data_IF_132928001993
#
_entry.id   IF_132928001993
#
_cell.length_a   1.000
_cell.length_b   1.000
_cell.length_c   1.000
_cell.angle_alpha   90.00
_cell.angle_beta   90.00
_cell.angle_gamma   90.00
#
_symmetry.space_group_name_H-M   'P 1'
#
loop_
_entity.id
_entity.type
_entity.pdbx_description
1 polymer ?
#
# COMPACT_ATOMS: atom_id res chain seq x y z
N UNK A 1 -21.29 7.78 -0.17
CA UNK A 1 -20.37 7.60 -1.43
C UNK A 1 -19.57 8.60 -2.20
N UNK A 2 -18.07 8.23 -2.42
CA UNK A 2 -17.71 10.01 -3.27
C UNK A 2 -18.49 10.62 -4.02
N UNK A 3 -19.01 10.22 -4.71
CA UNK A 3 -19.88 11.04 -5.75
C UNK A 3 -21.35 10.91 -5.77
N UNK A 4 -22.21 10.51 -4.57
CA UNK A 4 -23.45 10.05 -4.22
C UNK A 4 -23.82 9.00 -5.53
N UNK A 5 -23.22 7.84 -5.99
CA UNK A 5 -23.42 7.12 -7.07
C UNK A 5 -24.69 6.45 -6.39
N UNK A 6 -25.61 5.94 -7.23
CA UNK A 6 -26.80 4.60 -6.55
C UNK A 6 -26.05 3.59 -6.96
N UNK A 7 -25.08 3.10 -7.04
CA UNK A 7 -24.56 1.74 -6.97
C UNK A 7 -22.82 1.57 -7.01
N UNK A 8 -22.02 0.75 -7.10
CA UNK A 8 -20.57 0.58 -6.92
C UNK A 8 -20.39 -1.33 -8.37
N UNK A 9 -19.54 -1.00 -8.79
CA UNK A 9 -18.88 -1.66 -9.45
C UNK A 9 -17.33 -2.64 -8.94
N UNK A 10 -17.85 -4.03 -9.22
CA UNK A 10 -16.51 -4.54 -8.52
C UNK A 10 -15.90 -5.10 -9.89
N UNK A 11 -14.92 -5.35 -10.26
CA UNK A 11 -14.37 -6.37 -11.18
C UNK A 11 -14.19 -7.65 -10.44
N UNK A 12 -14.65 -8.58 -11.17
CA UNK A 12 -14.43 -10.00 -10.01
C UNK A 12 -13.28 -10.49 -10.21
N UNK A 13 -12.67 -11.43 -9.36
CA UNK A 13 -11.39 -11.99 -9.51
C UNK A 13 -11.21 -12.81 -11.00
N UNK A 14 -10.05 -12.65 -11.42
CA UNK A 14 -9.66 -13.48 -12.64
C UNK A 14 -10.36 -12.27 -13.95
N UNK A 15 -10.76 -11.66 -13.48
CA UNK A 15 -11.36 -10.47 -14.82
C UNK A 15 -10.35 -10.29 -16.05
N UNK A 16 -8.77 -10.54 -15.59
CA UNK A 16 -8.09 -10.45 -16.27
C UNK A 16 -7.52 -11.91 -17.14
N UNK A 17 -7.80 -12.72 -16.78
CA UNK A 17 -7.33 -14.76 -16.81
C UNK A 17 -7.43 -14.58 -18.42
N UNK A 18 -6.80 -15.09 -19.01
CA UNK A 18 -6.87 -15.10 -20.63
C UNK A 18 -6.84 -13.90 -21.61
N UNK A 19 -6.84 -12.82 -20.59
CA UNK A 19 -7.02 -11.51 -21.50
C UNK A 19 -5.43 -11.25 -22.50
N UNK A 20 -5.96 -10.82 -23.24
CA UNK A 20 -5.30 -10.79 -24.97
C UNK A 20 -4.40 -12.23 -25.54
N UNK A 21 -4.85 -13.56 -24.56
CA UNK A 21 -4.49 -14.59 -25.60
C UNK A 21 -5.13 -14.70 -26.29
N UNK A 22 -4.57 -15.68 -27.35
CA UNK A 22 -5.41 -16.60 -29.27
C UNK A 22 -6.95 -16.77 -28.75
N UNK A 23 -8.24 -16.63 -29.32
CA UNK A 23 -9.18 -16.55 -28.92
C UNK A 23 -9.19 -18.18 -29.13
N UNK A 24 -8.43 -19.33 -29.86
CA UNK A 24 -8.46 -20.54 -29.27
C UNK A 24 -7.97 -21.70 -27.84
N UNK A 25 -6.82 -20.70 -27.55
CA UNK A 25 -6.17 -20.85 -26.45
C UNK A 25 -7.01 -21.69 -25.28
N UNK A 26 -6.96 -22.83 -24.93
CA UNK A 26 -7.16 -24.01 -24.05
C UNK A 26 -7.11 -22.62 -23.01
N UNK A 27 -8.33 -22.73 -21.72
CA UNK A 27 -8.08 -21.98 -20.87
C UNK A 27 -7.40 -22.60 -19.85
N UNK A 28 -6.17 -22.04 -18.39
CA UNK A 28 -5.28 -22.64 -17.74
C UNK A 28 -6.19 -23.04 -16.75
N UNK A 29 -5.56 -24.04 -15.95
CA UNK A 29 -5.90 -23.85 -14.45
C UNK A 29 -4.83 -23.21 -13.58
N UNK A 30 -5.66 -22.75 -12.85
CA UNK A 30 -4.90 -21.50 -11.59
C UNK A 30 -3.68 -22.58 -10.98
N UNK A 31 -4.24 -23.59 -9.91
CA UNK A 31 -3.53 -24.49 -9.39
C UNK A 31 -3.20 -25.62 -9.87
N UNK A 32 -1.92 -26.07 -10.02
CA UNK A 32 -1.51 -27.44 -10.44
C UNK A 32 -2.41 -28.53 -10.51
N UNK A 33 -2.20 -30.02 -10.89
CA UNK A 33 -3.51 -30.76 -10.78
C UNK A 33 -3.94 -31.45 -9.78
N UNK A 34 -2.46 -31.12 -9.53
CA UNK A 34 -2.45 -32.54 -7.52
C UNK A 34 -2.93 -31.28 -6.48
N UNK A 35 -2.69 -29.77 -6.74
CA UNK A 35 -3.15 -28.89 -5.66
C UNK A 35 -4.77 -28.49 -6.09
N UNK A 36 -5.48 -28.61 -6.81
CA UNK A 36 -6.78 -28.68 -7.15
C UNK A 36 -7.72 -28.89 -6.15
N UNK A 37 -8.93 -28.31 -5.92
CA UNK A 37 -9.80 -28.22 -4.68
C UNK A 37 -11.32 -27.84 -5.04
N UNK A 38 -11.34 -27.59 -6.16
CA UNK A 38 -12.45 -26.70 -6.44
C UNK A 38 -12.91 -27.35 -8.17
N UNK A 39 -13.74 -27.40 -7.98
CA UNK A 39 -14.48 -28.03 -9.28
C UNK A 39 -14.75 -26.63 -10.94
N UNK A 40 -14.92 -25.79 -9.84
CA UNK A 40 -15.11 -24.02 -10.55
C UNK A 40 -14.49 -23.15 -10.07
N UNK A 41 -13.80 -22.33 -10.41
CA UNK A 41 -12.42 -21.17 -9.82
C UNK A 41 -13.28 -20.34 -9.01
N UNK A 42 -14.46 -19.63 -9.26
CA UNK A 42 -15.10 -18.85 -8.50
C UNK A 42 -15.79 -19.21 -6.91
N UNK A 43 -15.47 -20.62 -6.66
CA UNK A 43 -15.40 -22.01 -5.46
C UNK A 43 -14.29 -21.16 -4.16
N UNK A 44 -13.18 -21.03 -5.07
CA UNK A 44 -11.86 -20.12 -4.24
C UNK A 44 -12.22 -19.13 -3.59
N UNK A 45 -12.68 -18.40 -4.21
CA UNK A 45 -12.99 -16.81 -3.86
C UNK A 45 -14.60 -16.64 -3.46
N UNK A 46 -15.16 -17.34 -2.42
CA UNK A 46 -15.92 -17.52 -2.06
C UNK A 46 -15.98 -16.60 -0.86
N UNK A 47 -15.00 -16.14 -0.19
CA UNK A 47 -14.77 -15.02 0.88
C UNK A 47 -15.47 -13.42 0.09
N UNK A 48 -14.39 -13.38 -1.41
CA UNK A 48 -14.80 -12.01 -2.04
C UNK A 48 -16.73 -12.00 -2.23
N UNK A 49 -17.03 -12.59 -2.90
CA UNK A 49 -18.56 -13.08 -3.19
C UNK A 49 -19.48 -12.92 -2.02
N UNK A 50 -19.23 -13.57 -0.64
CA UNK A 50 -19.66 -13.18 0.48
C UNK A 50 -19.14 -11.81 1.11
N UNK A 51 -18.68 -11.30 0.80
CA UNK A 51 -17.83 -9.84 1.65
C UNK A 51 -19.14 -8.79 0.46
N UNK A 52 -18.75 -9.09 -0.62
CA UNK A 52 -19.20 -8.10 -2.29
C UNK A 52 -20.94 -8.36 -1.45
N UNK A 53 -21.63 -9.67 -1.83
CA UNK A 53 -22.68 -9.39 -1.48
C UNK A 53 -23.45 -9.19 -0.39
N UNK A 54 -22.61 -9.41 0.49
CA UNK A 54 -23.47 -8.67 1.98
C UNK A 54 -23.62 -7.39 2.63
N UNK A 55 -22.28 -6.99 2.18
CA UNK A 55 -21.80 -5.25 2.05
C UNK A 55 -22.69 -4.86 1.56
N UNK A 56 -22.58 -5.31 0.46
CA UNK A 56 -23.31 -4.36 -1.10
C UNK A 56 -24.79 -4.34 -0.45
N UNK A 57 -25.19 -5.48 0.50
CA UNK A 57 -26.85 -5.41 0.76
C UNK A 57 -26.81 -4.74 2.31
N UNK A 58 -25.96 -4.56 3.16
CA UNK A 58 -26.15 -4.37 4.42
C UNK A 58 -24.66 -3.89 4.97
N UNK A 59 -24.06 -2.91 4.77
CA UNK A 59 -23.01 -2.47 5.81
C UNK A 59 -23.06 -3.09 7.04
N UNK A 60 -23.95 -2.91 7.71
CA UNK A 60 -23.89 -3.36 9.16
C UNK A 60 -23.72 -4.93 9.48
N UNK A 61 -23.50 -5.89 8.16
CA UNK A 61 -23.93 -7.15 8.62
C UNK A 61 -22.62 -7.76 9.93
N UNK A 62 -23.26 -8.26 11.04
CA UNK A 62 -22.61 -8.80 12.13
C UNK A 62 -21.77 -9.58 11.48
N UNK A 63 -20.51 -9.82 12.36
CA UNK A 63 -18.97 -10.62 12.07
C UNK A 63 -19.88 -12.39 12.40
N UNK A 64 -20.23 -12.97 13.23
CA UNK A 64 -20.76 -14.39 13.10
C UNK A 64 -21.14 -15.09 11.44
N UNK A 65 -21.78 -13.88 10.58
CA UNK A 65 -22.00 -14.18 9.14
C UNK A 65 -20.62 -14.70 8.46
N UNK A 66 -19.37 -14.09 8.88
CA UNK A 66 -18.08 -14.27 8.80
C UNK A 66 -17.32 -15.64 8.81
N UNK A 67 -17.52 -15.15 10.08
CA UNK A 67 -16.74 -15.98 11.22
C UNK A 67 -17.61 -17.78 10.87
N UNK A 68 -18.12 -17.98 10.57
CA UNK A 68 -19.35 -19.35 10.21
C UNK A 68 -18.69 -20.01 9.11
N UNK A 69 -18.56 -19.12 8.02
CA UNK A 69 -17.95 -19.85 7.16
C UNK A 69 -16.37 -20.69 7.18
N UNK A 70 -15.40 -19.81 7.88
CA UNK A 70 -14.31 -19.77 8.26
C UNK A 70 -14.23 -20.88 8.99
N UNK A 71 -14.93 -21.23 10.04
CA UNK A 71 -15.36 -21.99 10.60
C UNK A 71 -15.26 -23.28 10.53
N UNK A 72 -16.70 -23.87 9.26
CA UNK A 72 -16.93 -24.87 8.78
C UNK A 72 -15.77 -24.79 8.05
N UNK A 73 -14.96 -24.46 7.10
CA UNK A 73 -13.91 -24.61 6.36
C UNK A 73 -12.39 -25.19 7.08
N UNK A 74 -12.37 -24.82 8.11
CA UNK A 74 -11.11 -24.60 8.47
C UNK A 74 -11.21 -25.18 9.96
N UNK A 75 -11.94 -25.22 10.85
CA UNK A 75 -12.66 -25.62 12.63
C UNK A 75 -12.34 -24.39 12.82
N UNK A 76 -13.22 -24.53 13.89
CA UNK A 76 -13.35 -23.48 15.22
C UNK A 76 -11.74 -22.94 15.90
N UNK A 77 -10.76 -23.79 15.35
CA UNK A 77 -9.71 -23.36 16.74
C UNK A 77 -8.23 -22.74 15.51
N UNK A 78 -8.55 -23.00 14.02
CA UNK A 78 -7.84 -22.41 13.10
C UNK A 78 -8.86 -21.35 12.81
N UNK A 79 -9.82 -21.43 12.55
CA UNK A 79 -10.73 -20.03 11.94
C UNK A 79 -10.69 -19.14 11.82
N UNK A 80 -10.03 -18.35 13.21
CA UNK A 80 -10.17 -17.02 13.55
C UNK A 80 -8.74 -16.46 12.83
N UNK A 81 -7.36 -17.43 12.82
CA UNK A 81 -6.38 -17.04 12.52
C UNK A 81 -5.99 -16.83 10.82
N UNK A 82 -6.75 -17.35 10.67
CA UNK A 82 -7.10 -17.98 8.76
C UNK A 82 -7.92 -16.40 8.18
N UNK A 83 -8.84 -16.36 9.12
CA UNK A 83 -9.90 -14.62 8.67
C UNK A 83 -8.80 -13.72 9.02
N UNK A 84 -7.78 -14.06 9.94
CA UNK A 84 -7.20 -12.58 10.60
C UNK A 84 -5.98 -12.38 9.22
N UNK A 85 -5.40 -13.36 8.68
CA UNK A 85 -4.48 -13.61 7.82
C UNK A 85 -4.75 -13.09 6.77
N UNK A 86 -6.01 -13.33 6.41
CA UNK A 86 -6.65 -13.16 4.87
C UNK A 86 -6.42 -11.43 5.16
N UNK A 87 -7.63 -10.89 6.06
CA UNK A 87 -7.19 -9.84 6.34
C UNK A 87 -6.18 -8.59 6.48
N UNK A 88 -5.29 -8.92 6.95
CA UNK A 88 -3.96 -8.19 6.95
C UNK A 88 -3.18 -8.45 5.31
N UNK A 89 -3.27 -9.60 5.21
CA UNK A 89 -3.00 -9.95 3.11
C UNK A 89 -3.30 -8.99 2.37
N UNK A 90 -4.42 -8.62 2.96
CA UNK A 90 -5.89 -7.79 1.70
C UNK A 90 -5.32 -6.28 2.03
N UNK A 91 -4.42 -6.23 3.30
CA UNK A 91 -3.71 -4.42 2.65
C UNK A 91 -2.90 -4.49 1.80
N UNK A 92 -2.06 -5.98 1.85
CA UNK A 92 -0.73 -5.41 0.59
C UNK A 92 -0.50 -4.98 -0.75
N UNK A 93 -1.64 -5.38 -1.22
CA UNK A 93 -1.34 -5.25 -3.15
C UNK A 93 -2.31 -3.63 -2.89
N UNK A 94 -2.99 -3.25 -2.05
CA UNK A 94 -3.68 -1.72 -2.64
C UNK A 94 -2.54 -1.09 -1.77
N UNK A 95 -1.89 -1.38 -0.65
CA UNK A 95 -0.71 -0.46 -0.37
C UNK A 95 0.62 -0.52 -1.49
N UNK A 96 0.87 -1.47 -2.17
CA UNK A 96 1.61 -1.61 -3.21
C UNK A 96 1.65 -0.44 -4.44
N UNK A 97 0.33 -0.77 -4.75
CA UNK A 97 -0.52 0.10 -5.63
C UNK A 97 -0.32 1.71 -5.23
N UNK A 98 -0.38 2.24 -4.43
CA UNK A 98 -0.74 3.43 -3.61
C UNK A 98 0.60 4.10 -3.37
N UNK A 99 1.84 3.42 -2.86
CA UNK A 99 3.00 4.16 -2.68
C UNK A 99 4.45 3.71 -3.24
N UNK A 100 4.20 2.62 -4.01
CA UNK A 100 5.72 1.82 -4.72
C UNK A 100 4.98 1.62 -6.55
N UNK A 101 3.89 1.62 -6.88
CA UNK A 101 3.42 1.03 -7.93
C UNK A 101 4.44 2.25 -9.12
N UNK A 102 4.78 1.92 -10.00
CA UNK A 102 4.88 3.38 -10.90
C UNK A 102 3.62 3.28 -12.10
N UNK A 103 3.09 4.49 -12.38
CA UNK A 103 2.07 4.92 -12.80
C UNK A 103 1.77 4.34 -14.31
N UNK A 104 3.09 4.36 -15.14
CA UNK A 104 2.87 4.20 -16.43
C UNK A 104 2.57 2.28 -16.56
N UNK A 105 2.22 1.16 -15.19
CA UNK A 105 2.18 0.03 -15.11
C UNK A 105 0.27 0.44 -14.92
N UNK A 106 -0.40 1.30 -14.36
CA UNK A 106 -1.57 1.48 -13.96
C UNK A 106 -2.26 2.01 -15.52
N UNK A 107 -3.77 0.95 -16.00
CA UNK A 107 -3.87 -0.12 -14.84
C UNK A 107 -3.69 -1.64 -14.50
N UNK A 108 -4.42 -2.53 -14.14
CA UNK A 108 -4.02 -3.55 -13.91
C UNK A 108 -3.57 -4.56 -15.47
N UNK A 109 -4.29 -3.89 -16.46
CA UNK A 109 -4.37 -4.73 -18.01
C UNK A 109 -2.66 -3.87 -18.38
N UNK A 110 -2.41 -3.52 -17.23
CA UNK A 110 -0.88 -2.87 -18.03
C UNK A 110 0.49 -3.03 -17.11
N UNK A 111 0.25 -3.67 -15.74
CA UNK A 111 0.92 -4.20 -14.88
C UNK A 111 0.11 -5.65 -13.79
N UNK A 112 1.04 -6.01 -13.23
CA UNK A 112 0.86 -7.01 -12.37
C UNK A 112 1.27 -6.60 -10.47
N UNK A 113 0.57 -6.47 -10.19
CA UNK A 113 1.56 -5.97 -8.73
C UNK A 113 2.19 -7.23 -7.64
N UNK A 114 0.85 -7.90 -7.97
CA UNK A 114 1.32 -9.20 -7.20
C UNK A 114 1.94 -10.38 -7.66
N UNK A 115 2.64 -10.35 -9.32
CA UNK A 115 3.50 -10.91 -9.98
C UNK A 115 4.70 -9.92 -10.27
N UNK A 116 4.79 -8.69 -10.58
CA UNK A 116 5.64 -8.43 -11.13
C UNK A 116 7.34 -7.72 -9.76
N UNK A 117 8.04 -7.69 -10.32
CA UNK A 117 9.34 -7.03 -9.81
C UNK A 117 9.24 -5.35 -9.67
N UNK A 118 8.55 -5.15 -10.76
CA UNK A 118 8.19 -3.35 -11.30
C UNK A 118 9.43 -3.02 -11.66
N UNK A 119 9.99 -3.93 -12.20
CA UNK A 119 11.52 -2.86 -13.27
C UNK A 119 12.73 -2.76 -12.12
N UNK A 120 13.51 -2.75 -12.63
CA UNK A 120 14.88 -2.59 -11.99
C UNK A 120 14.92 -1.46 -11.27
N UNK A 121 15.99 -1.73 -10.41
CA UNK A 121 16.12 -1.08 -9.12
C UNK A 121 16.14 1.01 -9.80
N UNK A 122 17.25 0.87 -10.77
CA UNK A 122 16.87 2.31 -11.04
C UNK A 122 15.36 3.02 -11.71
N UNK A 123 14.86 1.82 -12.18
CA UNK A 123 13.48 2.13 -13.07
C UNK A 123 12.63 2.08 -11.64
N UNK A 124 12.43 1.37 -10.94
CA UNK A 124 11.23 1.56 -9.13
C UNK A 124 11.59 2.49 -8.42
N UNK A 125 13.10 3.08 -7.97
CA UNK A 125 13.62 4.30 -7.50
C UNK A 125 12.79 5.93 -8.47
N UNK A 126 12.25 5.27 -9.63
CA UNK A 126 11.48 6.42 -10.06
C UNK A 126 10.09 6.41 -9.96
N UNK A 127 9.66 5.54 -9.05
CA UNK A 127 8.13 5.37 -9.31
C UNK A 127 7.71 6.33 -7.94
N UNK A 128 6.57 7.21 -8.69
CA UNK A 128 5.96 8.54 -7.85
C UNK A 128 4.55 7.74 -7.12
N UNK A 129 4.37 6.51 -6.86
CA UNK A 129 2.77 5.66 -6.51
C UNK A 129 1.73 6.54 -7.19
N UNK A 130 0.83 5.92 -7.03
CA UNK A 130 -0.69 6.37 -7.46
C UNK A 130 -1.42 7.37 -6.47
N UNK A 131 -1.03 7.32 -5.27
CA UNK A 131 -1.46 8.50 -3.86
C UNK A 131 -0.38 9.32 -3.76
N UNK A 132 0.27 10.20 -4.46
CA UNK A 132 1.08 11.55 -4.05
C UNK A 132 0.74 12.10 -3.35
N UNK A 133 -0.54 12.64 -2.71
CA UNK A 133 -1.00 13.09 -1.74
C UNK A 133 -0.64 12.32 -0.36
N UNK A 134 -1.08 11.19 0.03
CA UNK A 134 -0.54 10.85 1.14
C UNK A 134 0.63 9.98 1.29
N UNK A 135 1.44 9.70 0.18
CA UNK A 135 2.99 9.41 0.07
C UNK A 135 3.95 9.61 -0.61
N UNK A 136 5.07 9.95 0.01
CA UNK A 136 6.03 10.82 -0.20
C UNK A 136 7.03 9.60 -1.27
N UNK A 137 7.25 9.90 -2.46
CA UNK A 137 8.14 9.30 -3.33
C UNK A 137 9.36 9.12 -3.26
N UNK A 138 10.39 8.07 -3.40
CA UNK A 138 11.35 7.81 -3.39
C UNK A 138 12.71 8.85 -3.49
N UNK A 139 11.98 9.41 -5.02
CA UNK A 139 13.53 10.82 -4.95
C UNK A 139 12.92 11.80 -4.09
N UNK A 140 11.73 12.33 -3.97
CA UNK A 140 10.77 13.27 -3.31
C UNK A 140 11.44 13.24 -1.24
N UNK A 141 11.72 11.46 -0.99
CA UNK A 141 12.42 11.56 0.23
C UNK A 141 14.07 11.67 0.23
N UNK A 142 14.64 11.05 -0.99
CA UNK A 142 16.22 11.45 -0.84
C UNK A 142 16.20 12.92 -1.17
N UNK A 143 15.74 14.03 -1.77
CA UNK A 143 15.81 14.95 -1.47
C UNK A 143 15.44 16.14 0.01
N UNK A 144 14.76 15.18 0.82
CA UNK A 144 13.98 15.78 1.97
C UNK A 144 15.82 15.38 2.94
N UNK A 145 16.08 14.79 3.14
CA UNK A 145 17.29 13.91 3.70
C UNK A 145 18.65 14.61 3.31
N UNK A 146 18.50 15.12 1.80
CA UNK A 146 19.75 15.85 1.23
C UNK A 146 19.62 17.66 2.04
N UNK A 147 18.71 17.84 1.23
CA UNK A 147 18.14 19.52 1.23
C UNK A 147 17.55 19.93 2.93
N UNK A 148 16.90 19.22 3.58
CA UNK A 148 16.11 19.34 4.75
C UNK A 148 15.02 19.80 4.17
N UNK A 149 14.17 19.60 5.66
CA UNK A 149 12.67 19.28 5.10
C UNK A 149 11.43 18.67 5.59
N UNK A 150 10.36 19.30 5.88
CA UNK A 150 9.38 18.70 6.21
C UNK A 150 8.33 18.25 5.52
N UNK A 151 7.50 16.82 6.27
CA UNK A 151 6.00 16.24 5.54
C UNK A 151 5.55 15.75 6.59
N UNK A 152 4.09 16.32 6.18
CA UNK A 152 3.29 15.12 7.30
C UNK A 152 2.69 14.23 6.34
N UNK A 153 2.95 13.47 5.10
CA UNK A 153 2.79 12.22 3.60
C UNK A 153 4.02 11.25 5.06
N UNK A 154 3.06 10.09 4.79
CA UNK A 154 3.40 8.92 4.85
C UNK A 154 5.07 8.44 4.40
N UNK A 155 5.56 8.46 5.23
CA UNK A 155 7.73 8.47 4.31
C UNK A 155 8.00 7.40 4.25
N UNK A 156 8.99 6.82 3.29
CA UNK A 156 9.43 5.60 2.84
C UNK A 156 9.47 4.81 3.96
N UNK A 157 10.29 5.22 5.21
CA UNK A 157 11.14 4.61 6.36
C UNK A 157 9.47 3.57 6.95
N UNK A 158 8.40 5.07 7.48
CA UNK A 158 7.30 4.15 8.07
C UNK A 158 6.72 3.13 7.05
N UNK A 159 6.34 3.58 5.72
CA UNK A 159 5.77 2.61 4.77
C UNK A 159 6.76 1.26 4.54
N UNK A 160 7.78 1.36 5.11
CA UNK A 160 8.56 0.15 4.78
C UNK A 160 8.19 -0.75 6.67
N UNK A 161 8.45 0.19 7.36
CA UNK A 161 7.78 -0.04 8.87
C UNK A 161 6.59 -1.47 8.25
N UNK A 162 5.35 -0.61 8.06
CA UNK A 162 4.48 -1.05 7.79
C UNK A 162 4.24 -2.51 7.05
N UNK A 163 5.02 -2.45 6.05
CA UNK A 163 5.40 -3.67 5.66
C UNK A 163 5.86 -4.67 5.88
N UNK A 164 6.61 -4.57 6.41
CA UNK A 164 7.70 -5.49 7.30
C UNK A 164 7.08 -5.95 8.41
N UNK A 165 5.85 -5.07 9.29
CA UNK A 165 5.17 -5.72 10.48
C UNK A 165 4.03 -6.51 10.01
N UNK A 166 3.19 -5.76 9.06
CA UNK A 166 1.65 -6.71 7.80
C UNK A 166 2.69 -8.20 7.43
N UNK A 167 3.86 -8.34 6.76
CA UNK A 167 4.56 -9.32 6.88
C UNK A 167 4.70 -10.54 7.72
N UNK A 168 5.22 -9.74 9.19
CA UNK A 168 5.59 -10.76 10.23
C UNK A 168 3.81 -11.32 11.03
N UNK A 169 2.79 -10.48 10.95
CA UNK A 169 1.90 -10.68 11.44
C UNK A 169 1.19 -11.73 10.58
N UNK A 170 0.78 -11.40 9.38
CA UNK A 170 0.41 -12.80 8.30
C UNK A 170 1.44 -13.94 8.92
N UNK A 171 2.67 -13.85 8.98
CA UNK A 171 3.43 -15.23 9.12
C UNK A 171 2.61 -15.96 10.45
N UNK A 172 2.80 -15.01 11.86
CA UNK A 172 2.34 -15.29 13.01
C UNK A 172 1.09 -15.84 12.65
N UNK A 173 -0.13 -15.42 12.03
CA UNK A 173 -1.17 -16.08 12.10
C UNK A 173 -1.25 -17.17 10.93
N UNK A 174 -0.23 -17.63 10.02
CA UNK A 174 -0.04 -18.75 9.05
C UNK A 174 0.46 -19.69 10.18
N UNK A 175 1.31 -19.38 11.50
CA UNK A 175 1.90 -20.82 12.10
C UNK A 175 0.83 -20.65 13.38
N UNK A 176 0.25 -20.06 13.36
CA UNK A 176 -1.05 -20.03 14.65
C UNK A 176 -2.39 -21.10 13.92
N UNK A 177 -2.52 -21.39 12.40
CA UNK A 177 -3.41 -21.66 11.96
C UNK A 177 -2.73 -23.20 12.02
N UNK A 178 -1.62 -23.11 11.34
CA UNK A 178 -0.99 -24.41 10.87
C UNK A 178 -0.76 -25.27 12.22
N UNK A 179 -0.76 -25.00 13.41
CA UNK A 179 -0.62 -25.92 14.66
C UNK A 179 -2.02 -25.74 15.54
N UNK A 180 -3.42 -25.44 14.67
CA UNK A 180 -4.55 -25.72 15.16
C UNK A 180 -5.21 -26.20 14.30
N UNK A 181 -4.92 -26.18 13.26
CA UNK A 181 -6.29 -27.09 12.08
C UNK A 181 -6.30 -28.72 12.59
N UNK A 182 -5.57 -29.40 12.65
CA UNK A 182 -6.01 -30.49 13.63
C UNK A 182 -6.21 -31.04 11.70
N UNK A 183 -7.55 -32.02 12.29
CA UNK A 183 -8.59 -32.90 11.25
C UNK A 183 -9.07 -32.07 10.25
N UNK A 184 -9.23 -30.75 10.52
CA UNK A 184 -9.78 -30.18 9.08
C UNK A 184 -8.44 -29.72 8.44
N UNK A 185 -7.53 -29.77 8.78
CA UNK A 185 -6.07 -29.60 7.00
C UNK A 185 -6.89 -30.47 5.72
N UNK A 186 -6.64 -29.78 4.85
CA UNK A 186 -7.42 -29.94 3.73
C UNK A 186 -6.41 -29.38 2.61
N UNK A 187 -7.01 -29.06 1.50
CA UNK A 187 -6.62 -28.79 0.14
C UNK A 187 -6.28 -27.24 0.04
N UNK A 188 -7.42 -26.63 0.25
CA UNK A 188 -8.31 -25.63 0.22
C UNK A 188 -7.30 -24.87 1.72
N UNK A 189 -7.23 -25.57 3.13
CA UNK A 189 -5.98 -24.57 3.50
C UNK A 189 -4.93 -24.88 3.44
N UNK A 190 -4.09 -25.62 2.88
CA UNK A 190 -2.80 -25.36 1.70
C UNK A 190 -2.47 -24.55 1.26
N UNK A 191 -3.44 -24.04 0.35
CA UNK A 191 -3.82 -23.32 -0.88
C UNK A 191 -3.43 -21.93 -0.02
N UNK A 192 -4.75 -21.62 0.99
CA UNK A 192 -4.78 -20.46 1.76
C UNK A 192 -3.73 -20.16 2.70
N UNK A 193 -3.08 -20.76 3.10
CA UNK A 193 -1.64 -20.66 3.52
C UNK A 193 -0.72 -20.33 2.31
N UNK A 194 -0.32 -21.59 1.52
CA UNK A 194 0.45 -20.67 0.40
C UNK A 194 -0.28 -19.37 -0.18
N UNK A 195 -1.05 -18.73 -0.28
CA UNK A 195 -1.58 -17.58 -0.48
C UNK A 195 -0.81 -16.42 0.45
N UNK A 196 -1.24 -16.75 1.43
CA UNK A 196 -0.63 -15.90 2.78
C UNK A 196 0.31 -15.58 2.82
N UNK A 197 1.64 -16.69 2.84
CA UNK A 197 3.01 -16.89 2.64
C UNK A 197 3.50 -16.31 1.59
N UNK A 198 2.82 -16.09 0.15
CA UNK A 198 3.47 -15.34 -0.94
C UNK A 198 3.05 -13.91 -0.60
N UNK A 199 1.87 -13.46 -0.40
CA UNK A 199 1.15 -12.07 -0.03
C UNK A 199 2.15 -11.22 1.33
N UNK A 200 2.42 -12.39 2.29
CA UNK A 200 3.99 -11.89 3.14
C UNK A 200 4.71 -11.74 2.60
N UNK A 201 5.74 -12.44 1.95
CA UNK A 201 6.85 -12.22 1.36
C UNK A 201 6.95 -11.58 -0.17
N UNK A 202 6.15 -11.33 -0.43
CA UNK A 202 5.79 -9.79 -1.16
C UNK A 202 5.58 -8.26 -0.33
N UNK A 203 5.48 -8.45 0.40
CA UNK A 203 5.19 -6.86 1.75
C UNK A 203 6.97 -6.97 2.25
N UNK A 204 7.11 -8.06 2.46
CA UNK A 204 8.46 -8.54 2.45
C UNK A 204 10.06 -7.99 1.98
N UNK A 205 9.46 -8.07 0.95
CA UNK A 205 9.96 -7.73 -0.49
C UNK A 205 9.95 -6.08 -0.49
N UNK A 206 8.75 -5.55 -0.55
CA UNK A 206 8.69 -3.84 -0.49
C UNK A 206 9.31 -3.29 0.77
N UNK A 207 8.98 -4.20 1.83
CA UNK A 207 9.64 -3.50 3.51
C UNK A 207 10.98 -3.05 2.56
N UNK A 208 11.77 -4.39 2.06
CA UNK A 208 13.37 -4.47 1.72
C UNK A 208 14.00 -3.46 0.77
N UNK A 209 12.65 -3.18 -0.37
CA UNK A 209 13.01 -2.60 -1.71
C UNK A 209 12.98 -1.02 -1.11
N UNK A 210 12.27 -0.58 -0.52
CA UNK A 210 11.63 0.63 -0.53
C UNK A 210 13.01 1.31 -0.40
N UNK A 211 13.85 0.52 1.26
CA UNK A 211 14.94 1.51 1.51
C UNK A 211 16.17 1.32 0.15
N UNK A 212 16.22 0.38 -0.43
CA UNK A 212 17.13 0.26 -1.52
C UNK A 212 16.92 1.61 -2.67
N UNK A 213 15.40 1.50 -3.08
CA UNK A 213 14.77 2.94 -3.65
C UNK A 213 15.69 4.24 -2.95
N UNK A 214 15.71 4.68 -1.95
CA UNK A 214 16.03 5.61 -0.90
C UNK A 214 17.09 6.00 -1.32
N UNK A 215 18.04 4.55 -0.66
CA UNK A 215 19.68 5.23 -1.23
C UNK A 215 20.29 5.10 -2.27
N UNK A 216 19.23 4.08 -3.53
CA UNK A 216 19.89 4.77 -4.79
C UNK A 216 19.24 5.89 -5.27
N UNK A 217 18.19 6.75 -5.01
CA UNK A 217 18.46 8.07 -5.14
C UNK A 217 18.93 8.92 -4.28
N UNK A 218 19.68 8.66 -3.35
CA UNK A 218 20.81 9.61 -2.49
C UNK A 218 21.79 9.52 -2.98
N UNK A 219 22.33 8.22 -3.82
CA UNK A 219 23.35 8.12 -4.88
C UNK A 219 23.59 8.68 -5.90
N UNK A 220 22.51 8.65 -6.88
CA UNK A 220 22.15 9.40 -8.00
C UNK A 220 22.33 11.53 -7.63
N UNK A 221 21.58 11.67 -6.70
CA UNK A 221 22.15 13.31 -5.87
C UNK A 221 23.43 13.25 -5.10
N UNK A 222 23.86 12.75 -4.71
CA UNK A 222 25.33 12.88 -3.91
C UNK A 222 26.10 12.70 -4.69
N UNK A 223 26.37 11.66 -5.21
CA UNK A 223 27.28 11.13 -5.92
C UNK A 223 28.13 10.19 -5.02
N UNK A 224 27.96 9.50 -3.76
CA UNK A 224 28.52 9.11 -2.67
C UNK A 224 28.36 7.73 -2.81
N UNK A 225 29.86 7.08 -3.16
CA UNK A 225 29.59 5.31 -3.49
C UNK A 225 28.82 4.35 -1.90
N UNK A 226 28.96 5.00 -0.64
CA UNK A 226 28.32 4.48 -0.27
C UNK A 226 26.68 4.12 0.25
N UNK A 227 26.03 4.95 -0.65
CA UNK A 227 24.57 5.20 -0.46
C UNK A 227 24.41 3.99 -1.74
N UNK A 228 25.09 4.29 -2.73
CA UNK A 228 25.10 2.61 -3.79
C UNK A 228 25.19 1.52 -2.67
N UNK A 229 26.24 1.53 -2.16
CA UNK A 229 26.78 0.36 -1.39
C UNK A 229 25.68 -0.21 -0.58
N UNK A 230 24.91 0.65 0.44
CA UNK A 230 23.74 0.30 1.50
C UNK A 230 22.43 0.14 -0.17
N UNK A 231 22.18 0.69 -0.79
CA UNK A 231 20.88 0.15 -2.30
C UNK A 231 21.37 -1.18 -2.86
N UNK A 232 22.14 -1.45 -2.90
CA UNK A 232 22.97 -3.00 -2.90
C UNK A 232 22.84 -3.85 -1.96
N UNK A 233 22.83 -3.52 -0.78
CA UNK A 233 22.61 -4.61 0.41
C UNK A 233 20.96 -4.60 0.66
N UNK A 234 20.48 -3.65 0.64
CA UNK A 234 19.41 -3.52 0.60
C UNK A 234 18.26 -4.69 -0.41
N UNK A 235 18.91 -3.88 -2.02
CA UNK A 235 18.27 -4.62 -2.90
C UNK A 235 18.62 -6.57 -3.18
N UNK A 236 19.78 -7.00 -2.51
CA UNK A 236 19.97 -8.10 -2.36
C UNK A 236 18.71 -8.71 -1.07
N UNK A 237 18.73 -8.15 -0.19
CA UNK A 237 17.65 -8.62 1.09
C UNK A 237 16.38 -8.44 0.58
N UNK A 238 15.98 -7.77 -0.36
CA UNK A 238 14.66 -8.12 -1.17
C UNK A 238 14.58 -8.93 -1.97
N UNK A 239 15.81 -9.46 -2.81
CA UNK A 239 15.33 -10.45 -3.75
C UNK A 239 15.66 -11.32 -3.05
N UNK A 240 16.00 -11.95 -1.37
CA UNK A 240 15.77 -12.84 -0.98
C UNK A 240 14.23 -13.57 -0.38
N UNK A 241 13.66 -12.17 -0.32
CA UNK A 241 12.20 -12.38 -0.23
C UNK A 241 11.47 -12.82 -1.33
N UNK A 242 11.90 -12.04 -2.28
CA UNK A 242 11.53 -13.07 -3.61
C UNK A 242 11.83 -14.18 -3.59
N UNK A 243 12.50 -14.75 -3.60
CA UNK A 243 13.65 -16.39 -3.66
C UNK A 243 12.77 -16.88 -2.35
N UNK A 244 12.02 -16.49 -1.57
CA UNK A 244 10.74 -17.18 -0.46
C UNK A 244 10.07 -17.06 -0.66
N UNK A 245 9.25 -15.93 -1.51
CA UNK A 245 8.02 -16.06 -2.24
C UNK A 245 7.79 -17.43 -3.45
N UNK A 246 9.08 -17.69 -4.03
CA UNK A 246 8.53 -18.22 -5.08
C UNK A 246 9.19 -20.03 -4.79
N UNK A 247 9.78 -20.09 -3.50
CA UNK A 247 9.85 -21.12 -2.69
C UNK A 247 8.10 -21.30 -2.48
N UNK A 248 7.88 -20.81 -1.54
CA UNK A 248 6.09 -21.06 -0.88
C UNK A 248 5.24 -21.17 -2.04
N UNK A 249 5.22 -20.47 -3.13
CA UNK A 249 4.49 -20.88 -4.30
C UNK A 249 4.77 -22.20 -4.98
N UNK A 250 6.26 -22.68 -4.73
CA UNK A 250 6.91 -23.65 -5.46
C UNK A 250 6.22 -24.88 -6.41
N UNK A 251 5.07 -25.84 -6.18
CA UNK A 251 4.50 -26.27 -7.47
C UNK A 251 3.05 -26.12 -7.39
N UNK A 252 2.42 -25.23 -6.11
CA UNK A 252 1.47 -25.04 -6.34
C UNK A 252 0.26 -24.19 -7.70
N UNK A 253 1.23 -23.46 -8.06
CA UNK A 253 0.36 -22.62 -9.35
C UNK A 253 0.93 -23.59 -10.40
N UNK A 254 -0.17 -23.31 -11.83
CA UNK A 254 0.76 -23.71 -12.97
C UNK A 254 1.78 -22.22 -13.46
N UNK A 255 2.51 -23.34 -14.04
CA UNK A 255 4.13 -22.98 -14.77
C UNK A 255 3.54 -21.32 -15.44
N UNK A 256 2.45 -21.08 -15.70
CA UNK A 256 2.56 -20.09 -17.17
C UNK A 256 0.96 -19.73 -16.54
N UNK A 257 1.01 -18.28 -15.35
CA UNK A 257 -0.30 -17.67 -15.55
C UNK A 257 -0.74 -16.77 -16.19
N UNK A 258 -1.75 -16.69 -16.92
CA UNK A 258 -1.71 -15.78 -18.43
C UNK A 258 -2.78 -15.24 -17.89
N UNK A 259 -2.38 -13.63 -17.26
CA UNK A 259 -3.30 -12.85 -16.78
C UNK A 259 -3.80 -11.49 -17.46
N UNK A 260 -2.55 -11.44 -18.64
CA UNK A 260 -2.95 -10.37 -20.02
C UNK A 260 -1.72 -10.47 -21.10
N UNK A 261 -1.80 -9.19 -21.23
CA UNK A 261 -0.79 -9.38 -22.85
C UNK A 261 0.86 -9.77 -22.24
N UNK A 262 1.25 -10.59 -23.21
CA UNK A 262 2.40 -11.86 -22.35
C UNK A 262 3.67 -10.98 -22.88
N UNK A 263 3.50 -9.74 -23.79
CA UNK A 263 4.51 -8.84 -23.82
C UNK A 263 5.04 -7.50 -22.94
N UNK A 264 3.97 -7.54 -22.44
CA UNK A 264 3.89 -6.86 -20.52
C UNK A 264 4.09 -7.50 -19.71
N UNK A 265 4.27 -8.16 -19.72
CA UNK A 265 5.26 -9.41 -18.62
C UNK A 265 4.28 -10.13 -17.80
N UNK A 266 2.90 -9.79 -18.55
CA UNK A 266 1.48 -10.39 -17.68
C UNK A 266 1.10 -11.98 -17.52
N UNK A 267 2.10 -12.22 -18.08
CA UNK A 267 2.58 -13.80 -17.90
C UNK A 267 3.82 -14.87 -17.01
N UNK A 268 3.78 -16.18 -17.14
CA UNK A 268 4.97 -16.63 -16.68
C UNK A 268 4.92 -16.49 -14.69
N UNK A 269 5.50 -16.95 -14.20
CA UNK A 269 5.47 -17.22 -12.56
C UNK A 269 6.35 -16.39 -11.85
N UNK A 270 6.38 -16.22 -10.83
CA UNK A 270 7.00 -15.62 -9.79
C UNK A 270 9.23 -15.52 -10.15
N UNK A 271 9.08 -16.74 -10.40
CA UNK A 271 10.47 -17.76 -11.01
C UNK A 271 11.24 -17.00 -11.88
N UNK A 272 10.02 -16.28 -13.08
CA UNK A 272 10.92 -15.71 -14.08
C UNK A 272 11.21 -13.67 -13.53
N UNK A 273 10.97 -13.15 -12.35
CA UNK A 273 10.60 -12.20 -11.89
C UNK A 273 12.20 -12.28 -11.51
N UNK A 274 12.50 -13.25 -10.57
CA UNK A 274 13.74 -14.01 -9.71
C UNK A 274 14.85 -13.87 -10.76
N UNK A 275 14.69 -14.56 -11.82
CA UNK A 275 15.71 -14.38 -12.60
C UNK A 275 16.18 -12.79 -13.29
N UNK A 276 15.09 -12.01 -13.58
CA UNK A 276 15.27 -10.42 -13.94
C UNK A 276 15.61 -10.25 -12.83
N UNK A 277 15.23 -10.12 -11.52
CA UNK A 277 15.82 -9.62 -10.17
C UNK A 277 17.32 -9.67 -10.19
N UNK A 278 18.09 -10.93 -10.21
CA UNK A 278 18.78 -11.34 -10.25
C UNK A 278 20.06 -10.72 -10.85
N UNK A 279 19.70 -10.68 -12.67
CA UNK A 279 19.88 -9.86 -13.26
C UNK A 279 20.14 -8.23 -13.06
N UNK A 280 19.55 -7.62 -12.66
CA UNK A 280 19.47 -6.10 -12.43
C UNK A 280 20.55 -6.12 -10.82
N UNK A 281 20.26 -6.90 -9.68
CA UNK A 281 21.41 -7.05 -8.69
C UNK A 281 22.79 -7.25 -9.53
N UNK A 282 23.20 -7.96 -10.56
CA UNK A 282 24.48 -8.28 -11.32
C UNK A 282 24.76 -6.69 -11.78
N UNK A 283 24.16 -5.97 -12.71
CA UNK A 283 24.28 -4.95 -13.32
C UNK A 283 24.36 -3.30 -12.56
N UNK A 284 23.83 -3.56 -11.22
CA UNK A 284 24.34 -2.71 -10.06
C UNK A 284 25.84 -3.37 -9.22
N UNK A 285 26.11 -3.98 -9.01
CA UNK A 285 27.12 -4.72 -8.83
C UNK A 285 28.32 -3.82 -9.86
N UNK A 286 28.21 -4.64 -11.20
CA UNK A 286 28.89 -3.84 -12.40
C UNK A 286 28.98 -2.29 -12.29
N UNK A 287 28.40 -1.85 -11.67
CA UNK A 287 28.20 -0.40 -11.61
C UNK A 287 28.83 0.12 -10.68
N UNK A 288 29.35 -0.47 -9.21
CA UNK A 288 29.75 0.12 -8.19
C UNK A 288 30.99 -0.50 -8.59
N UNK A 289 31.58 -1.21 -9.35
CA UNK A 289 32.80 -1.41 -9.63
C UNK A 289 33.60 -0.48 -10.77
N UNK A 290 32.43 -0.04 -11.61
CA UNK A 290 33.18 0.91 -12.66
C UNK A 290 33.32 2.19 -11.79
N UNK A 291 34.49 3.30 -12.50
CA UNK A 291 34.42 4.25 -11.88
C UNK A 291 33.55 5.09 -11.75
N UNK A 292 33.23 6.13 -10.80
CA UNK A 292 32.27 6.88 -10.72
C UNK A 292 32.16 8.26 -11.79
N UNK A 293 30.84 8.09 -12.67
CA UNK A 293 30.49 8.71 -13.82
C UNK A 293 29.90 9.88 -13.26
N UNK A 294 29.67 9.78 -12.34
CA UNK A 294 29.35 10.99 -11.44
C UNK A 294 29.43 11.80 -10.19
N UNK A 295 29.71 13.02 -10.70
CA UNK A 295 30.26 13.99 -9.50
C UNK A 295 30.28 13.55 -8.00
N UNK A 296 31.19 13.65 -7.28
CA UNK A 296 30.74 12.95 -5.50
C UNK A 296 30.63 14.71 -5.41
N UNK A 297 29.38 14.96 -4.75
CA UNK A 297 28.82 16.52 -4.38
C UNK A 297 29.24 16.52 -2.94
N UNK A 298 28.21 15.34 -2.53
CA UNK A 298 28.65 15.58 -0.57
C UNK A 298 28.32 13.96 -0.35
N UNK A 299 28.16 14.04 0.78
CA UNK A 299 28.18 12.80 1.71
C UNK A 299 26.37 12.39 1.78
N UNK A 300 26.08 11.40 1.23
CA UNK A 300 24.78 10.75 1.26
C UNK A 300 24.82 10.97 2.82
N UNK A 301 23.00 11.37 3.13
CA UNK A 301 22.35 11.41 4.41
C UNK A 301 22.09 9.51 4.48
N UNK A 302 22.19 9.23 5.45
CA UNK A 302 21.53 7.67 6.12
C UNK A 302 19.99 7.76 5.96
N UNK A 303 19.32 6.60 5.59
CA UNK A 303 18.36 6.12 5.81
C UNK A 303 18.22 5.91 6.89
N UNK A 304 16.82 6.87 7.41
CA UNK A 304 16.62 6.76 8.62
C UNK A 304 15.98 4.94 9.03
N UNK A 305 16.19 4.53 10.61
CA UNK A 305 15.57 3.81 10.61
C UNK A 305 13.69 3.63 10.97
N UNK A 306 13.24 2.51 11.04
CA UNK A 306 11.46 2.62 11.03
C UNK A 306 11.95 3.29 12.44
N UNK A 307 10.39 4.57 12.82
CA UNK A 307 10.48 4.94 14.23
C UNK A 307 9.45 4.12 14.93
N UNK A 308 10.32 3.31 16.18
CA UNK A 308 9.43 2.54 17.04
C UNK A 308 8.52 3.52 17.94
N UNK A 309 7.39 3.07 17.70
CA UNK A 309 6.67 4.00 18.48
C UNK A 309 6.92 4.75 20.01
N UNK A 310 7.91 4.29 20.23
CA UNK A 310 8.33 4.74 21.96
C UNK A 310 9.69 5.97 22.11
N UNK A 311 9.79 6.20 21.21
CA UNK A 311 10.87 7.44 21.29
C UNK A 311 10.35 8.97 20.70
N UNK A 312 9.43 8.61 19.78
CA UNK A 312 8.97 9.88 19.20
C UNK A 312 7.47 9.92 18.44
N UNK A 313 6.70 10.28 19.35
CA UNK A 313 5.10 9.75 18.75
C UNK A 313 4.67 11.19 17.69
N UNK A 314 4.11 11.04 16.46
CA UNK A 314 3.17 11.97 16.02
C UNK A 314 2.17 12.26 16.66
N UNK A 315 2.21 13.94 16.63
CA UNK A 315 1.24 14.85 17.00
C UNK A 315 -0.06 13.63 17.14
N UNK A 316 -1.21 13.94 18.24
CA UNK A 316 -2.32 13.70 18.55
C UNK A 316 -3.31 14.57 17.75
N UNK A 317 -4.36 14.28 16.76
CA UNK A 317 -5.17 14.82 16.13
C UNK A 317 -6.58 14.87 16.92
N UNK A 318 -7.83 15.35 17.56
CA UNK A 318 -8.92 15.04 17.68
C UNK A 318 -9.46 15.99 16.69
N UNK A 319 -10.65 15.39 16.48
CA UNK A 319 -11.44 16.03 14.86
C UNK A 319 -12.65 15.85 14.84
N UNK A 320 -13.86 16.13 15.17
CA UNK A 320 -15.35 16.25 15.09
C UNK A 320 -15.49 16.78 13.36
N UNK A 321 -15.78 15.64 12.40
CA UNK A 321 -16.08 15.58 11.02
C UNK A 321 -16.83 16.83 10.85
N UNK A 322 -17.00 17.59 9.95
CA UNK A 322 -17.72 18.69 9.31
C UNK A 322 -18.41 17.64 8.34
N UNK A 323 -19.72 17.22 8.12
CA UNK A 323 -20.04 16.12 7.50
C UNK A 323 -20.74 17.16 6.06
N UNK A 324 -21.54 18.13 6.63
CA UNK A 324 -22.86 19.39 5.95
C UNK A 324 -22.50 20.42 6.23
N UNK A 325 -22.78 21.42 4.78
CA UNK A 325 -22.40 23.18 4.87
C UNK A 325 -23.30 23.68 3.84
N UNK A 326 -23.70 25.14 3.98
CA UNK A 326 -24.72 25.99 3.22
C UNK A 326 -23.80 26.04 2.08
N UNK A 327 -24.23 26.06 0.61
CA UNK A 327 -23.72 26.39 -0.48
C UNK A 327 -23.44 28.15 -0.10
N UNK A 328 -22.31 28.52 -0.19
CA UNK A 328 -21.85 30.19 -0.67
C UNK A 328 -21.72 30.92 0.82
N UNK A 329 -21.60 29.84 1.74
CA UNK A 329 -21.13 30.55 3.29
C UNK A 329 -19.74 30.06 3.44
N UNK A 330 -18.93 30.69 4.02
CA UNK A 330 -17.66 29.95 4.41
C UNK A 330 -17.95 29.36 5.35
N UNK A 331 -16.82 28.23 5.44
CA UNK A 331 -16.88 26.80 6.27
C UNK A 331 -15.59 27.06 6.78
N UNK A 332 -16.03 26.66 8.12
CA UNK A 332 -14.76 26.49 9.63
C UNK A 332 -14.68 25.21 9.87
N UNK A 333 -13.24 24.69 9.92
CA UNK A 333 -13.39 23.29 10.25
C UNK A 333 -12.19 23.81 10.94
N UNK A 334 -12.46 23.35 12.63
CA UNK A 334 -11.65 22.94 13.49
C UNK A 334 -11.27 22.09 14.19
N UNK A 335 -10.00 22.13 14.58
CA UNK A 335 -9.34 20.62 15.37
C UNK A 335 -8.38 21.05 16.70
N UNK A 336 -8.34 19.99 17.44
CA UNK A 336 -7.76 19.95 18.31
C UNK A 336 -6.09 19.35 17.63
N UNK A 337 -5.08 19.86 18.07
CA UNK A 337 -3.80 19.22 17.98
C UNK A 337 -2.97 19.25 18.90
N UNK A 338 -2.16 18.69 19.54
CA UNK A 338 -1.37 18.18 20.69
C UNK A 338 -0.20 17.55 20.09
N UNK A 339 0.78 18.14 21.30
CA UNK A 339 2.51 16.86 21.37
C UNK A 339 3.05 17.40 22.22
N UNK A 340 3.82 16.40 22.96
CA UNK A 340 4.66 17.04 23.75
C UNK A 340 5.78 18.10 23.98
N UNK A 341 6.72 17.81 22.91
CA UNK A 341 7.53 18.55 22.14
C UNK A 341 6.55 20.27 21.94
N UNK A 342 5.70 20.15 21.16
CA UNK A 342 4.32 21.41 20.68
C UNK A 342 4.53 21.05 19.29
N UNK A 343 3.38 21.60 19.09
CA UNK A 343 2.97 21.66 17.12
C UNK A 343 3.71 23.10 16.76
N UNK A 344 4.15 22.65 15.50
CA UNK A 344 4.71 23.42 15.22
C UNK A 344 3.71 24.31 14.43
N UNK A 345 3.03 23.39 13.43
CA UNK A 345 1.98 23.97 12.30
C UNK A 345 0.92 22.74 12.24
N UNK A 346 -0.63 23.50 11.77
CA UNK A 346 -1.59 22.61 11.34
C UNK A 346 -1.88 23.28 10.21
N UNK A 347 -2.64 22.36 9.19
CA UNK A 347 -2.98 22.82 7.66
C UNK A 347 -3.87 22.21 7.70
N UNK A 348 -5.07 22.80 7.13
CA UNK A 348 -6.29 22.18 6.15
C UNK A 348 -5.87 21.80 4.77
N UNK A 349 -6.03 20.60 4.07
CA UNK A 349 -5.84 20.75 2.48
C UNK A 349 -7.00 20.18 2.21
N UNK A 350 -7.85 20.80 1.28
CA UNK A 350 -9.18 20.73 0.52
C UNK A 350 -9.61 20.95 -0.58
N UNK A 351 -9.99 20.13 -1.24
CA UNK A 351 -10.71 20.41 -2.91
C UNK A 351 -12.30 20.11 -2.54
N UNK A 352 -12.72 20.19 -4.00
CA UNK A 352 -14.28 19.90 -4.71
C UNK A 352 -13.64 18.66 -4.77
N UNK A 353 -15.11 17.64 -4.60
CA UNK A 353 -14.92 16.11 -5.40
C UNK A 353 -15.03 15.96 -6.10
N UNK A 354 -13.52 16.41 -6.91
CA UNK A 354 -13.64 16.21 -8.34
C UNK A 354 -12.07 16.24 -8.53
N UNK A 355 -11.28 15.16 -8.90
CA UNK A 355 -10.19 14.10 -9.11
C UNK A 355 -9.23 14.67 -9.58
N UNK A 356 -9.85 16.02 -10.41
CA UNK A 356 -8.67 17.02 -11.92
C UNK A 356 -8.25 17.84 -10.94
N UNK A 357 -8.38 18.04 -9.48
CA UNK A 357 -8.14 19.43 -8.84
C UNK A 357 -6.92 19.14 -8.01
N UNK A 358 -6.16 19.61 -7.89
CA UNK A 358 -5.20 19.60 -6.83
C UNK A 358 -5.60 20.10 -5.41
N UNK A 359 -5.38 19.42 -4.46
CA UNK A 359 -5.41 20.11 -3.49
C UNK A 359 -4.98 21.53 -2.59
N UNK A 360 -5.93 22.67 -2.30
CA UNK A 360 -5.64 23.73 -2.25
C UNK A 360 -5.29 23.36 -0.01
N UNK A 361 -4.51 24.42 0.14
CA UNK A 361 -3.65 24.39 1.45
C UNK A 361 -4.05 25.63 2.44
N UNK A 362 -4.96 25.43 3.32
CA UNK A 362 -4.81 26.79 4.48
C UNK A 362 -4.01 26.80 5.49
N UNK A 363 -3.25 27.33 6.33
CA UNK A 363 -2.77 27.26 7.83
C UNK A 363 -4.20 27.31 8.53
N UNK A 364 -4.35 26.68 9.42
CA UNK A 364 -5.13 26.42 10.68
C UNK A 364 -4.54 27.14 11.82
N UNK A 365 -5.13 28.79 11.87
CA UNK A 365 -4.29 28.98 13.26
C UNK A 365 -5.51 28.47 14.54
N UNK A 366 -4.05 28.96 15.33
CA UNK A 366 -4.52 28.85 16.78
C UNK A 366 -5.58 29.70 17.45
N UNK A 367 -6.64 29.08 18.30
CA UNK A 367 -7.67 29.81 18.71
C UNK A 367 -7.18 30.04 20.51
N UNK A 368 -7.84 30.99 20.72
CA UNK A 368 -7.66 31.75 22.20
C UNK A 368 -6.98 30.60 23.41
N UNK A 369 -7.92 29.41 23.40
CA UNK A 369 -7.73 27.54 24.10
C UNK A 369 -5.86 27.04 23.83
N UNK A 370 -5.45 27.97 22.82
CA UNK A 370 -3.82 27.22 22.69
C UNK A 370 -3.66 25.95 21.85
N UNK A 371 -4.62 24.70 22.18
CA UNK A 371 -4.35 23.89 21.44
C UNK A 371 -5.64 23.23 20.26
N UNK A 372 -6.88 24.13 20.02
CA UNK A 372 -7.47 24.42 19.35
C UNK A 372 -7.25 25.08 17.99
N UNK A 373 -7.11 24.44 16.87
CA UNK A 373 -6.52 25.31 15.41
C UNK A 373 -7.61 25.48 14.72
N UNK A 374 -7.88 26.75 13.28
CA UNK A 374 -8.96 26.83 12.96
C UNK A 374 -8.91 27.52 11.43
N UNK A 375 -9.09 26.74 10.42
CA UNK A 375 -9.18 27.33 8.90
C UNK A 375 -10.96 27.55 8.67
N UNK A 376 -11.10 28.66 7.63
CA UNK A 376 -11.84 28.95 6.96
C UNK A 376 -12.04 28.62 5.95
N UNK A 377 -12.56 28.14 4.87
CA UNK A 377 -12.67 27.91 3.39
C UNK A 377 -13.52 28.92 2.82
N UNK A 378 -13.05 29.95 2.36
CA UNK A 378 -13.82 30.48 1.30
C UNK A 378 -15.01 30.31 1.06
N UNK A 379 -16.14 30.96 1.27
CA UNK A 379 -17.17 31.28 0.70
C UNK A 379 -17.52 31.15 -1.08
N UNK A 380 -16.46 30.91 -1.73
CA UNK A 380 -16.21 31.02 -3.13
C UNK A 380 -15.90 29.68 -3.62
N UNK A 381 -15.47 28.94 -2.78
CA UNK A 381 -15.11 27.85 -2.87
C UNK A 381 -16.51 26.61 -2.43
N UNK A 382 -16.97 27.07 -1.49
CA UNK A 382 -18.11 26.56 -0.95
C UNK A 382 -19.59 26.44 -2.21
N UNK A 383 -19.54 25.89 -3.62
CA UNK A 383 -20.05 26.00 -4.40
C UNK A 383 -21.11 24.97 -4.61
N UNK A 384 -21.67 24.85 -5.27
CA UNK A 384 -23.03 24.12 -5.43
C UNK A 384 -23.16 22.98 -6.34
N UNK A 385 -21.78 23.17 -7.23
CA UNK A 385 -21.23 21.92 -8.35
C UNK A 385 -20.85 20.81 -8.06
N UNK A 386 -19.67 21.10 -6.68
CA UNK A 386 -19.42 19.56 -5.89
C UNK A 386 -19.19 19.54 -4.78
N UNK A 387 -19.82 18.54 -3.93
CA UNK A 387 -19.45 18.65 -2.51
C UNK A 387 -17.70 18.88 -2.61
N UNK A 388 -17.40 19.14 -1.05
CA UNK A 388 -15.75 19.43 -0.75
C UNK A 388 -15.64 18.07 0.19
N UNK A 389 -13.85 17.88 -0.07
CA UNK A 389 -13.53 16.97 0.50
C UNK A 389 -12.33 17.33 1.20
N UNK A 390 -11.84 16.96 2.73
CA UNK A 390 -10.44 18.10 3.17
C UNK A 390 -9.80 16.66 4.38
N UNK A 391 -8.65 16.82 4.81
CA UNK A 391 -8.26 16.31 5.63
C UNK A 391 -7.32 17.26 6.23
N UNK A 392 -6.58 17.04 7.51
CA UNK A 392 -5.58 17.61 8.14
C UNK A 392 -4.37 17.14 8.02
N UNK A 393 -2.68 18.10 7.84
CA UNK A 393 -1.68 17.94 7.94
C UNK A 393 -1.26 18.82 9.10
N UNK A 394 -0.82 18.04 10.30
CA UNK A 394 0.02 18.21 11.38
C UNK A 394 1.35 18.46 11.52
N UNK A 395 2.12 19.04 12.14
CA UNK A 395 3.59 18.81 12.49
C UNK A 395 3.73 19.10 13.84
N UNK A 396 4.86 18.57 14.38
CA UNK A 396 5.96 18.99 15.73
C UNK A 396 6.76 19.90 15.49
N UNK A 397 7.50 20.22 16.46
CA UNK A 397 8.72 20.79 16.48
C UNK A 397 10.13 19.98 16.11
N UNK A 398 9.70 18.58 16.48
CA UNK A 398 10.96 17.41 15.92
C UNK A 398 10.97 16.90 14.69
N UNK A 399 9.80 17.37 13.76
CA UNK A 399 10.11 17.37 12.20
C UNK A 399 8.77 15.87 12.13
N UNK A 400 8.23 15.46 13.23
CA UNK A 400 7.33 14.34 13.19
C UNK A 400 5.65 14.62 12.38
N UNK A 401 5.66 14.80 11.26
CA UNK A 401 4.51 15.09 11.08
C UNK A 401 3.60 14.02 10.71
N UNK A 402 2.26 14.26 10.45
CA UNK A 402 0.73 12.88 10.56
C UNK A 402 0.01 13.97 9.93
N UNK A 403 -1.02 13.02 8.81
CA UNK A 403 -2.31 13.14 8.43
C UNK A 403 -3.00 12.70 9.11
N UNK A 404 -4.66 13.27 9.41
CA UNK A 404 -5.74 13.22 9.47
C UNK A 404 -6.79 13.38 8.66
N UNK A 405 -7.63 12.06 8.89
CA UNK A 405 -7.57 10.90 9.37
C UNK A 405 -6.16 9.78 9.52
N UNK A 406 -5.70 8.81 9.90
CA UNK A 406 -4.71 8.21 9.71
C UNK A 406 -5.31 6.87 8.74
N UNK A 407 -4.60 7.05 7.51
CA UNK A 407 -5.23 5.89 6.26
C UNK A 407 -5.40 4.29 7.16
N UNK A 408 -4.27 4.07 8.01
CA UNK A 408 -4.12 2.78 8.57
C UNK A 408 -5.76 2.33 9.02
N UNK A 409 -6.73 3.16 9.69
CA UNK A 409 -7.43 3.19 10.63
C UNK A 409 -9.00 3.14 9.51
N UNK A 410 -9.07 4.72 9.20
CA UNK A 410 -9.94 5.24 8.24
C UNK A 410 -9.58 5.63 7.27
N UNK A 411 -11.07 5.88 6.02
CA UNK A 411 -10.35 6.46 4.72
C UNK A 411 -10.00 7.93 5.40
N UNK A 412 -8.82 8.41 4.61
CA UNK A 412 -8.14 9.63 5.07
C UNK A 412 -8.67 10.47 4.22
N UNK A 413 -9.70 10.86 4.24
CA UNK A 413 -10.61 12.26 4.16
C UNK A 413 -11.69 12.26 5.10
N UNK A 414 -12.15 13.52 4.99
CA UNK A 414 -13.98 13.69 5.20
C UNK A 414 -14.15 14.03 3.68
N UNK A 415 -15.34 13.79 3.59
CA UNK A 415 -16.33 14.61 2.78
C UNK A 415 -17.50 15.44 3.18
N UNK A 416 -17.83 16.85 2.88
CA UNK A 416 -18.42 17.76 3.59
C UNK A 416 -19.93 17.58 2.26
N UNK A 417 -20.83 17.09 2.82
CA UNK A 417 -22.13 17.24 1.46
C UNK A 417 -22.35 18.62 1.41
N UNK A 418 -22.75 19.46 0.34
CA UNK A 418 -23.30 20.71 0.47
C UNK A 418 -24.76 20.79 0.45
N UNK A 419 -25.11 21.70 0.70
CA UNK A 419 -26.78 22.03 0.76
C UNK A 419 -27.29 23.05 -0.32
N UNK A 420 -27.67 22.02 -1.30
CA UNK A 420 -27.72 23.24 -2.49
C UNK A 420 -29.78 23.43 -2.53
#
# INVERSE_FOLDING_TARGET
LLYAGDGFEVNEPLCTKMEAQPHDAQPFDLLSPGRRYYDYEFERYWYFYQVFGRVGYNPDTPAEVWQREFQKRFGQDAAPFIEKGLHLASGVLPRIVASCYPYRAFPMTRGWAEKQRLGDLPEYAKAEGSDIQLFVCFDEEARLLVEGGETAKVRPAENSGWFAQTAADIDQQVAQAERRIGEHRNREFESTVTDLRILSNLARFHSRRIPAAVNYRLFERTGDPRALDAAIAHERSAIEAWRQLVEAAGDFYTADLMMGVSGADLCGHWKDELALLNKGLEALEQRQREPGQEPFVQIAPRFPPVQTEEVDSAPEVIHQPVTMAAVGQPLSITAVARDPEGVKWVRLRYRHVNQQEDYRSLPMLPLADGDRYQATVPAQDVVSAWDLMYFIEVMDRRGNGRIHPDLNQQTPYFIVHLQR
#
